data_IF_642427171059
#
_entry.id   IF_642427171059
#
_cell.length_a   1.000
_cell.length_b   1.000
_cell.length_c   1.000
_cell.angle_alpha   90.00
_cell.angle_beta   90.00
_cell.angle_gamma   90.00
#
_symmetry.space_group_name_H-M   'P 1'
#
loop_
_entity.id
_entity.type
_entity.pdbx_description
1 polymer ?
#
# COMPACT_ATOMS: atom_id res chain seq x y z
N UNK A 1 -15.53 -20.16 5.61
CA UNK A 1 -13.99 -20.18 5.99
C UNK A 1 -13.58 -21.46 5.13
N UNK A 2 -13.62 -22.81 6.16
CA UNK A 2 -13.22 -23.68 5.35
C UNK A 2 -13.47 -24.31 3.94
N UNK A 3 -14.59 -24.05 3.34
CA UNK A 3 -14.84 -24.23 1.87
C UNK A 3 -14.01 -23.24 1.00
N UNK A 4 -13.67 -22.06 1.56
CA UNK A 4 -13.15 -20.92 0.67
C UNK A 4 -11.82 -21.86 0.48
N UNK A 5 -11.15 -22.19 2.15
CA UNK A 5 -9.54 -22.56 2.09
C UNK A 5 -9.15 -23.39 1.02
N UNK A 6 -10.62 -24.69 0.98
CA UNK A 6 -10.44 -25.87 -0.07
C UNK A 6 -10.44 -25.55 -1.47
N UNK A 7 -11.33 -24.56 -1.62
CA UNK A 7 -11.30 -23.64 -3.07
C UNK A 7 -9.79 -23.11 -3.37
N UNK A 8 -9.20 -22.71 -1.94
CA UNK A 8 -7.70 -21.80 -2.58
C UNK A 8 -6.56 -22.92 -2.46
N UNK A 9 -6.83 -24.41 -1.90
CA UNK A 9 -5.85 -25.35 -1.90
C UNK A 9 -5.93 -25.78 -3.03
N UNK A 10 -6.86 -26.20 -3.60
CA UNK A 10 -7.40 -26.30 -5.05
C UNK A 10 -7.16 -25.69 -6.13
N UNK A 11 -7.06 -24.62 -5.71
CA UNK A 11 -6.30 -23.41 -6.79
C UNK A 11 -5.00 -23.50 -6.93
N UNK A 12 -4.01 -23.93 -6.07
CA UNK A 12 -2.73 -23.98 -5.45
C UNK A 12 -2.52 -25.53 -6.68
N UNK A 13 -2.91 -26.22 -6.41
CA UNK A 13 -2.39 -27.47 -6.88
C UNK A 13 -2.87 -27.27 -8.78
N UNK A 14 -3.79 -26.86 -8.93
CA UNK A 14 -4.17 -26.40 -9.99
C UNK A 14 -3.00 -25.42 -10.90
N UNK A 15 -3.02 -25.05 -10.26
CA UNK A 15 -1.33 -23.30 -10.21
C UNK A 15 0.11 -24.25 -10.58
N UNK A 16 0.25 -25.27 -9.27
CA UNK A 16 1.41 -26.06 -9.40
C UNK A 16 1.28 -26.76 -10.93
N UNK A 17 0.33 -27.07 -11.42
CA UNK A 17 0.31 -27.72 -12.61
C UNK A 17 0.24 -27.34 -13.78
N UNK A 18 -0.03 -25.95 -13.95
CA UNK A 18 0.03 -25.06 -14.93
C UNK A 18 1.35 -24.66 -14.98
N UNK A 19 2.58 -24.21 -13.59
CA UNK A 19 3.60 -23.81 -13.58
C UNK A 19 4.25 -24.72 -14.36
N UNK A 20 4.28 -25.85 -14.03
CA UNK A 20 4.87 -27.10 -15.04
C UNK A 20 4.68 -27.01 -16.36
N UNK A 21 3.74 -26.96 -16.90
CA UNK A 21 3.25 -27.05 -18.27
C UNK A 21 3.90 -26.90 -19.37
N UNK A 22 5.34 -27.34 -20.16
CA UNK A 22 5.62 -26.71 -21.40
C UNK A 22 5.01 -26.10 -22.19
N UNK A 23 3.46 -25.79 -22.36
CA UNK A 23 3.22 -24.90 -23.22
C UNK A 23 2.81 -22.77 -22.47
N UNK A 24 2.90 -23.19 -21.05
CA UNK A 24 2.64 -21.99 -20.59
C UNK A 24 3.99 -21.65 -20.23
N UNK A 25 5.03 -22.32 -20.47
CA UNK A 25 6.38 -22.29 -19.99
C UNK A 25 7.09 -21.16 -21.20
N UNK A 26 6.09 -21.77 -22.06
CA UNK A 26 6.50 -21.03 -23.66
C UNK A 26 5.67 -19.13 -23.17
N UNK A 27 4.95 -19.29 -22.40
CA UNK A 27 3.97 -18.07 -22.05
C UNK A 27 4.90 -17.37 -21.49
N UNK A 28 6.03 -16.35 -21.69
CA UNK A 28 6.62 -15.64 -20.29
C UNK A 28 5.76 -15.06 -19.77
N UNK A 29 4.49 -14.40 -20.27
CA UNK A 29 3.94 -13.43 -19.20
C UNK A 29 3.24 -13.84 -18.27
N UNK A 30 2.18 -15.04 -19.11
CA UNK A 30 1.40 -15.80 -18.22
C UNK A 30 1.87 -16.72 -17.58
N UNK A 31 3.57 -17.43 -17.83
CA UNK A 31 3.93 -18.12 -16.69
C UNK A 31 4.43 -16.82 -15.66
N UNK A 32 4.99 -15.90 -15.62
CA UNK A 32 5.38 -14.98 -14.39
C UNK A 32 3.78 -14.67 -14.04
N UNK A 33 2.93 -14.61 -14.37
CA UNK A 33 0.82 -13.93 -13.43
C UNK A 33 1.07 -15.50 -12.65
N UNK A 34 0.97 -16.39 -13.21
CA UNK A 34 0.70 -17.83 -12.47
C UNK A 34 2.00 -18.20 -11.45
N UNK A 35 3.09 -17.56 -11.63
CA UNK A 35 4.28 -18.15 -10.41
C UNK A 35 3.58 -17.04 -9.49
N UNK A 36 3.28 -15.72 -9.59
CA UNK A 36 2.79 -14.94 -8.73
C UNK A 36 2.04 -15.35 -7.56
N UNK A 37 0.57 -15.79 -8.70
CA UNK A 37 -0.39 -16.08 -7.97
C UNK A 37 -0.27 -17.60 -6.81
N UNK A 38 0.69 -18.51 -7.32
CA UNK A 38 0.75 -19.32 -6.84
C UNK A 38 1.81 -18.70 -5.26
N UNK A 39 2.67 -18.12 -4.92
CA UNK A 39 3.63 -17.64 -4.00
C UNK A 39 2.80 -16.87 -3.27
N UNK A 40 1.54 -16.61 -3.46
CA UNK A 40 0.29 -15.70 -2.62
C UNK A 40 -0.60 -16.50 -2.02
N UNK A 41 -0.47 -18.24 -2.88
CA UNK A 41 -1.44 -18.86 -1.83
C UNK A 41 -0.51 -19.66 -1.25
N UNK A 42 0.79 -19.74 -1.30
CA UNK A 42 1.58 -21.05 -1.21
C UNK A 42 1.44 -20.93 0.59
N UNK A 43 1.47 -19.44 1.14
CA UNK A 43 1.38 -19.64 3.06
C UNK A 43 0.47 -19.86 3.72
N UNK A 44 -1.03 -19.30 2.62
CA UNK A 44 -2.20 -20.03 3.08
C UNK A 44 -2.20 -21.51 2.82
N UNK A 45 -1.97 -21.75 2.13
CA UNK A 45 -2.16 -23.50 1.39
C UNK A 45 -1.63 -24.38 2.77
N UNK A 46 -0.57 -23.72 3.00
CA UNK A 46 0.56 -24.31 4.23
C UNK A 46 0.35 -24.39 5.74
N UNK A 47 -0.23 -22.89 6.04
CA UNK A 47 -1.13 -23.25 7.11
C UNK A 47 -2.41 -23.96 7.20
N UNK A 48 -3.03 -24.68 5.99
CA UNK A 48 -4.08 -24.59 6.04
C UNK A 48 -3.89 -26.17 6.12
N UNK A 49 -2.39 -26.75 5.79
CA UNK A 49 -2.31 -27.89 5.98
C UNK A 49 -1.50 -28.25 7.08
N UNK A 50 -1.14 -27.80 7.65
CA UNK A 50 -0.61 -27.95 9.47
C UNK A 50 -2.33 -28.00 9.82
N UNK A 51 -3.05 -27.10 9.80
CA UNK A 51 -4.11 -26.94 10.34
C UNK A 51 -5.17 -28.41 10.54
N UNK A 52 -5.02 -29.05 9.04
CA UNK A 52 -5.47 -30.23 8.91
C UNK A 52 -5.34 -31.21 9.65
N UNK A 53 -3.94 -31.36 9.48
CA UNK A 53 -3.45 -32.52 10.46
C UNK A 53 -3.44 -32.49 11.95
N UNK A 54 -3.34 -30.90 12.25
CA UNK A 54 -3.91 -31.09 13.41
C UNK A 54 -4.97 -31.15 14.07
N UNK A 55 -6.08 -31.14 13.48
CA UNK A 55 -7.10 -31.18 13.67
C UNK A 55 -7.66 -32.59 12.90
N UNK A 56 -7.13 -33.44 12.72
CA UNK A 56 -6.95 -34.56 12.59
C UNK A 56 -6.60 -35.35 13.97
N UNK A 57 -5.20 -34.64 14.59
CA UNK A 57 -4.61 -35.67 15.72
C UNK A 57 -5.89 -35.29 16.83
N UNK A 58 -6.51 -33.66 16.89
CA UNK A 58 -7.28 -34.05 18.20
C UNK A 58 -8.55 -34.42 17.51
N UNK A 59 -8.74 -35.05 16.73
CA UNK A 59 -9.96 -35.90 16.96
C UNK A 59 -10.03 -37.56 16.60
N UNK A 60 -8.55 -37.76 16.54
CA UNK A 60 -7.76 -39.22 16.66
C UNK A 60 -7.87 -38.92 18.45
N UNK A 61 -7.25 -38.04 18.92
CA UNK A 61 -7.22 -38.14 20.50
C UNK A 61 -8.20 -37.84 21.56
N UNK A 62 -9.51 -37.40 21.19
CA UNK A 62 -10.95 -37.40 21.44
C UNK A 62 -10.83 -38.41 21.24
N UNK A 63 -11.40 -39.53 20.35
CA UNK A 63 -11.07 -41.00 20.35
C UNK A 63 -10.75 -41.79 20.71
N UNK A 64 -9.77 -41.36 21.62
CA UNK A 64 -8.74 -42.39 22.46
C UNK A 64 -9.24 -42.48 23.86
N UNK A 65 -9.82 -40.62 24.25
CA UNK A 65 -10.27 -40.38 25.45
C UNK A 65 -11.59 -41.29 25.74
N UNK A 66 -12.41 -41.49 24.36
CA UNK A 66 -13.29 -42.38 24.39
C UNK A 66 -13.40 -43.52 24.71
N UNK A 67 -12.56 -44.37 24.90
CA UNK A 67 -12.33 -45.32 25.53
C UNK A 67 -11.91 -45.72 26.56
N UNK A 68 -11.61 -46.92 27.08
CA UNK A 68 -11.28 -47.62 28.30
C UNK A 68 -9.79 -47.58 28.55
N UNK A 69 -9.31 -46.30 28.96
CA UNK A 69 -7.96 -46.38 29.00
C UNK A 69 -7.05 -46.64 30.88
N UNK A 70 -5.92 -46.84 30.98
CA UNK A 70 -5.30 -46.61 32.31
C UNK A 70 -5.47 -45.35 32.72
N UNK A 71 -5.18 -44.88 33.81
CA UNK A 71 -5.45 -43.62 34.62
C UNK A 71 -4.40 -42.82 34.04
N UNK A 72 -2.91 -43.17 34.25
CA UNK A 72 -1.44 -42.35 33.81
C UNK A 72 -1.91 -42.42 32.10
N UNK A 73 -2.05 -43.13 31.50
CA UNK A 73 -2.20 -43.06 30.03
C UNK A 73 -3.46 -41.78 29.64
N UNK A 74 -4.42 -41.78 30.01
CA UNK A 74 -5.26 -40.95 30.27
C UNK A 74 -5.14 -39.65 30.66
N UNK A 75 -4.08 -39.46 31.37
CA UNK A 75 -4.05 -38.08 31.95
C UNK A 75 -2.80 -37.59 30.82
N UNK A 76 -2.12 -38.63 30.20
CA UNK A 76 -1.19 -37.59 29.46
C UNK A 76 -1.95 -37.78 27.61
N UNK A 77 -2.76 -38.37 27.77
CA UNK A 77 -3.90 -38.17 26.42
C UNK A 77 -4.91 -36.96 26.73
N UNK A 78 -4.85 -36.75 27.88
CA UNK A 78 -5.91 -35.31 28.33
C UNK A 78 -4.83 -33.97 28.13
N UNK A 79 -3.84 -34.18 27.94
CA UNK A 79 -2.42 -33.14 27.98
C UNK A 79 -2.18 -32.74 26.29
N UNK A 80 -1.88 -33.90 26.12
CA UNK A 80 -1.80 -33.91 24.81
C UNK A 80 -3.04 -33.49 23.41
N UNK A 81 -4.29 -33.43 24.01
CA UNK A 81 -5.52 -32.99 23.64
C UNK A 81 -5.87 -31.41 23.85
N UNK A 82 -4.92 -31.26 25.19
CA UNK A 82 -5.15 -29.63 25.44
C UNK A 82 -3.87 -28.73 24.49
N UNK A 83 -2.68 -29.49 24.25
CA UNK A 83 -2.10 -28.75 23.58
C UNK A 83 -1.97 -28.60 21.96
N UNK A 84 -2.89 -30.08 21.64
CA UNK A 84 -3.22 -29.92 20.10
C UNK A 84 -4.55 -28.76 19.89
N UNK A 85 -5.34 -28.70 20.92
CA UNK A 85 -6.53 -28.23 21.05
C UNK A 85 -6.18 -26.44 20.65
N UNK A 86 -5.18 -26.07 21.64
CA UNK A 86 -4.63 -24.71 22.08
C UNK A 86 -3.68 -24.02 20.75
N UNK A 87 -3.15 -25.20 19.83
CA UNK A 87 -2.68 -25.16 18.54
C UNK A 87 -3.59 -24.97 17.30
N UNK A 88 -4.44 -25.73 17.65
CA UNK A 88 -5.78 -25.79 16.40
C UNK A 88 -6.23 -24.56 16.33
N UNK A 89 -6.66 -23.41 17.71
CA UNK A 89 -6.80 -22.62 18.08
C UNK A 89 -6.10 -21.35 17.53
N UNK A 90 -4.22 -21.34 17.60
CA UNK A 90 -3.97 -20.62 16.80
C UNK A 90 -3.40 -20.56 15.69
N UNK A 91 -3.49 -21.60 14.78
CA UNK A 91 -3.57 -21.74 13.31
C UNK A 91 -5.15 -21.46 12.78
N UNK A 92 -5.98 -21.91 13.34
CA UNK A 92 -7.28 -20.61 13.39
C UNK A 92 -7.14 -18.98 13.12
N UNK A 93 -6.26 -18.83 14.15
CA UNK A 93 -6.49 -17.38 14.55
C UNK A 93 -5.50 -16.77 13.10
N UNK A 94 -4.43 -17.17 12.40
CA UNK A 94 -3.29 -17.14 11.93
C UNK A 94 -4.03 -17.26 10.34
N UNK A 95 -4.76 -18.57 10.11
CA UNK A 95 -5.70 -18.63 8.72
C UNK A 95 -6.65 -17.68 8.64
N UNK A 96 -7.09 -16.97 9.75
CA UNK A 96 -8.45 -15.80 9.68
C UNK A 96 -7.48 -14.88 9.07
N UNK A 97 -5.88 -14.35 9.71
CA UNK A 97 -5.36 -13.12 9.27
C UNK A 97 -4.84 -13.39 7.83
N UNK A 98 -4.55 -14.22 7.75
CA UNK A 98 -3.97 -14.74 6.16
C UNK A 98 -5.55 -14.89 5.25
N UNK A 99 -6.38 -14.93 5.37
CA UNK A 99 -7.64 -14.55 4.52
C UNK A 99 -8.20 -13.58 4.15
N UNK A 100 -7.35 -12.24 5.02
CA UNK A 100 -7.65 -11.11 5.21
C UNK A 100 -7.07 -10.28 3.76
N UNK A 101 -8.13 -9.75 3.01
CA UNK A 101 -7.33 -8.98 1.97
C UNK A 101 -6.50 -8.36 2.04
N UNK A 102 -5.28 -8.47 1.23
CA UNK A 102 -4.03 -7.70 0.96
C UNK A 102 -4.45 -6.48 0.61
N UNK A 103 -3.63 -5.26 1.22
CA UNK A 103 -3.38 -4.01 0.55
C UNK A 103 -2.78 -4.51 -0.48
N UNK A 104 -2.91 -4.33 -2.13
CA UNK A 104 -2.17 -4.03 -3.45
C UNK A 104 -0.75 -3.19 -3.31
N UNK A 105 -1.32 -2.47 -2.23
CA UNK A 105 0.06 -1.15 -2.46
C UNK A 105 0.75 -2.07 -1.07
N UNK A 106 0.53 -2.72 -0.26
CA UNK A 106 1.34 -3.40 1.29
C UNK A 106 2.95 -3.57 0.43
N UNK A 107 3.11 -4.36 -0.73
CA UNK A 107 4.58 -4.50 -1.27
C UNK A 107 5.15 -3.36 -1.37
N UNK A 108 4.79 -2.21 -2.14
CA UNK A 108 5.47 -1.12 -3.20
C UNK A 108 6.07 -0.05 -1.76
N UNK A 109 6.74 0.74 -2.46
CA UNK A 109 7.80 2.01 -1.97
C UNK A 109 6.52 2.85 -1.29
N UNK A 110 7.48 3.51 -0.42
CA UNK A 110 6.73 4.91 0.01
C UNK A 110 7.31 6.21 -0.49
N UNK A 111 6.62 7.23 -0.79
CA UNK A 111 6.73 8.61 -0.54
C UNK A 111 6.05 8.53 0.72
N UNK A 112 6.75 9.26 1.93
CA UNK A 112 6.60 10.52 2.92
C UNK A 112 7.02 12.04 2.65
N UNK A 113 5.63 12.55 2.73
CA UNK A 113 5.70 14.15 3.20
C UNK A 113 5.42 14.07 4.44
N UNK A 114 6.83 14.96 5.05
CA UNK A 114 6.61 15.83 6.38
C UNK A 114 6.91 17.47 6.15
N UNK A 115 5.55 17.73 7.01
CA UNK A 115 4.90 19.31 6.52
C UNK A 115 4.72 19.74 7.91
N UNK A 116 5.78 20.92 8.37
CA UNK A 116 5.52 21.83 9.52
C UNK A 116 4.31 22.29 9.74
N UNK A 117 3.31 22.04 10.72
CA UNK A 117 1.61 22.67 10.84
C UNK A 117 1.97 23.58 11.83
N UNK A 118 0.90 24.02 13.00
CA UNK A 118 0.67 25.29 13.79
C UNK A 118 2.09 24.94 14.62
N UNK A 119 2.95 26.04 14.80
CA UNK A 119 3.82 25.84 15.55
C UNK A 119 5.30 26.96 15.13
N UNK A 120 4.93 27.34 13.83
CA UNK A 120 6.43 28.07 13.55
C UNK A 120 7.57 27.36 13.40
N UNK A 121 8.44 27.49 14.04
CA UNK A 121 9.41 27.29 13.53
C UNK A 121 9.98 26.11 14.18
N UNK A 122 9.16 26.19 15.61
CA UNK A 122 9.15 24.99 16.32
C UNK A 122 8.59 23.54 15.52
N UNK A 123 7.84 23.84 14.81
CA UNK A 123 7.28 22.66 13.91
C UNK A 123 7.46 22.23 13.42
N UNK A 124 8.85 23.33 12.15
CA UNK A 124 9.37 22.69 11.30
C UNK A 124 11.01 22.18 11.89
N UNK A 125 11.37 22.72 13.16
CA UNK A 125 12.34 21.66 13.72
C UNK A 125 11.72 20.38 14.48
N UNK A 126 10.30 19.96 14.66
CA UNK A 126 9.95 18.69 15.26
C UNK A 126 9.70 18.04 13.81
N UNK A 127 9.42 18.85 12.23
CA UNK A 127 9.34 17.91 11.19
C UNK A 127 10.91 17.03 10.87
N UNK A 128 11.89 17.98 11.21
CA UNK A 128 13.41 17.57 10.97
C UNK A 128 13.24 16.42 12.12
N UNK A 129 12.74 16.73 13.09
CA UNK A 129 12.78 15.37 14.30
C UNK A 129 12.45 13.76 13.73
N UNK A 130 11.23 14.23 13.46
CA UNK A 130 10.08 13.24 12.57
C UNK A 130 11.04 12.73 11.27
N UNK A 131 11.64 13.30 10.47
CA UNK A 131 12.53 13.03 9.63
C UNK A 131 13.38 12.22 9.75
N UNK A 132 13.96 12.38 10.96
CA UNK A 132 15.18 11.92 11.38
C UNK A 132 14.67 10.29 12.13
N UNK A 133 13.69 10.36 12.52
CA UNK A 133 13.12 9.35 13.79
C UNK A 133 12.77 7.97 12.43
N UNK A 134 12.30 8.70 10.96
CA UNK A 134 11.79 7.31 9.97
C UNK A 134 13.13 7.07 8.81
N UNK A 135 14.32 8.06 8.47
CA UNK A 135 15.27 7.70 8.29
C UNK A 135 15.79 6.67 9.27
N UNK A 136 16.24 6.80 10.06
CA UNK A 136 16.62 5.79 11.48
C UNK A 136 16.00 4.50 11.64
N UNK A 137 15.02 4.05 11.37
CA UNK A 137 13.91 3.30 11.19
C UNK A 137 14.33 2.45 10.18
N UNK A 138 13.79 3.23 8.73
CA UNK A 138 14.04 2.67 7.55
C UNK A 138 15.50 1.70 7.57
N UNK A 139 17.09 2.98 7.95
CA UNK A 139 18.00 1.99 8.16
C UNK A 139 17.83 1.05 9.05
N UNK A 140 16.79 0.48 10.21
CA UNK A 140 17.25 -0.87 11.05
C UNK A 140 16.31 -1.52 10.67
N UNK A 141 15.75 -1.41 9.46
CA UNK A 141 14.60 -2.59 8.56
C UNK A 141 15.88 -2.24 7.02
N UNK A 142 16.58 -1.76 7.03
CA UNK A 142 17.30 -2.19 5.69
C UNK A 142 16.77 -1.44 4.94
N UNK A 143 15.63 -0.16 4.77
CA UNK A 143 15.72 0.13 3.54
C UNK A 143 15.87 1.25 3.13
N UNK A 144 16.06 1.53 1.61
CA UNK A 144 16.54 3.02 1.39
C UNK A 144 16.17 3.95 1.42
N UNK A 145 16.75 4.78 1.87
CA UNK A 145 15.85 6.14 1.53
C UNK A 145 16.40 7.03 0.87
N UNK A 146 15.68 8.38 0.08
CA UNK A 146 16.15 9.13 -0.93
C UNK A 146 15.49 10.31 -0.79
N UNK A 147 15.83 11.62 -0.60
CA UNK A 147 15.15 13.06 -0.83
C UNK A 147 15.11 13.43 -1.71
N UNK A 148 13.43 13.80 -2.37
CA UNK A 148 12.94 13.93 -3.57
C UNK A 148 13.05 15.69 -3.45
N UNK A 149 12.33 15.82 -2.30
CA UNK A 149 12.37 17.32 -2.07
C UNK A 149 12.41 18.17 -1.26
N UNK A 150 13.18 19.19 -0.52
CA UNK A 150 13.13 19.35 0.84
C UNK A 150 12.76 21.18 1.03
N UNK A 151 12.47 22.05 2.20
CA UNK A 151 12.71 23.11 2.09
C UNK A 151 12.82 23.89 3.18
N UNK A 152 14.10 23.27 3.57
CA UNK A 152 14.82 24.25 4.85
C UNK A 152 14.67 25.24 5.42
N UNK A 153 14.66 24.94 7.10
CA UNK A 153 14.68 26.92 7.75
C UNK A 153 15.98 27.13 8.05
N UNK A 154 16.00 28.22 8.64
CA UNK A 154 17.54 28.84 8.79
C UNK A 154 18.15 28.02 10.34
N UNK A 155 16.59 27.84 10.92
CA UNK A 155 17.31 27.14 11.97
C UNK A 155 17.49 25.72 12.07
N UNK A 156 17.35 25.21 10.97
CA UNK A 156 17.89 23.24 10.42
C UNK A 156 16.55 22.63 10.94
N UNK A 157 15.44 23.40 10.48
CA UNK A 157 14.17 22.75 10.44
C UNK A 157 13.54 22.64 9.14
N UNK A 158 12.60 21.70 8.95
CA UNK A 158 12.00 21.72 7.49
C UNK A 158 10.73 22.06 7.56
N UNK A 159 10.23 22.79 6.45
CA UNK A 159 9.13 23.67 6.15
C UNK A 159 7.65 22.48 5.72
N UNK A 160 8.82 21.40 4.83
CA UNK A 160 8.47 20.67 3.99
C UNK A 160 9.45 19.87 3.50
N UNK A 161 9.44 18.51 4.13
CA UNK A 161 10.84 17.11 3.12
C UNK A 161 9.53 16.43 2.17
N UNK A 162 10.49 15.69 1.67
CA UNK A 162 9.58 14.78 0.67
C UNK A 162 10.66 13.73 0.34
N UNK A 163 10.28 12.23 0.89
CA UNK A 163 11.57 11.74 0.46
C UNK A 163 10.98 10.10 -0.10
N UNK A 164 11.66 9.50 -0.64
CA UNK A 164 11.12 7.99 -0.59
C UNK A 164 11.25 7.22 0.12
N UNK A 165 10.78 5.83 0.73
CA UNK A 165 11.20 4.98 0.89
C UNK A 165 11.24 3.63 -0.09
N UNK A 166 12.44 2.85 -0.09
CA UNK A 166 12.55 1.77 -1.18
C UNK A 166 12.64 0.59 -0.04
N UNK A 167 11.91 -0.14 0.14
CA UNK A 167 11.62 -1.56 0.27
C UNK A 167 10.75 -2.48 0.70
N UNK A 168 11.10 -3.91 0.69
CA UNK A 168 9.73 -4.60 0.76
C UNK A 168 8.83 -4.82 1.98
N UNK A 169 7.51 -4.21 1.88
CA UNK A 169 6.63 -4.02 2.71
C UNK A 169 7.01 -2.85 3.58
N UNK A 170 7.72 -1.73 2.90
CA UNK A 170 7.34 -0.39 3.54
C UNK A 170 6.30 0.33 3.66
N UNK A 171 5.42 0.12 2.73
CA UNK A 171 4.03 1.04 3.00
C UNK A 171 3.23 0.31 3.73
N UNK A 172 3.28 -1.31 4.00
CA UNK A 172 2.46 -1.94 5.31
C UNK A 172 2.74 -1.49 6.18
N UNK A 173 3.75 -1.13 7.12
CA UNK A 173 4.20 -0.29 8.39
C UNK A 173 4.13 0.85 8.27
N UNK A 174 4.62 1.59 7.36
CA UNK A 174 4.79 3.08 7.39
C UNK A 174 2.93 3.81 7.50
N UNK A 175 2.35 3.28 6.36
CA UNK A 175 0.90 3.38 5.99
C UNK A 175 0.37 3.94 7.71
N UNK A 176 0.14 3.34 8.21
CA UNK A 176 -0.28 3.64 9.82
C UNK A 176 0.65 5.23 10.60
N UNK A 177 1.08 5.56 9.76
CA UNK A 177 2.20 6.76 10.46
C UNK A 177 1.50 8.34 9.63
N UNK A 178 0.78 7.99 8.90
CA UNK A 178 -0.28 9.27 8.13
C UNK A 178 -0.87 9.89 9.15
N UNK A 179 -0.81 11.55 9.59
CA UNK A 179 -1.63 11.99 10.35
C UNK A 179 -0.74 13.07 10.84
N UNK A 180 -1.54 13.99 12.06
CA UNK A 180 -0.98 14.87 12.47
C UNK A 180 -0.49 14.58 13.78
N UNK A 181 0.82 14.92 13.99
CA UNK A 181 2.02 14.41 15.08
C UNK A 181 2.00 15.30 16.03
N UNK A 182 1.77 15.18 16.79
CA UNK A 182 2.05 16.75 18.01
C UNK A 182 3.25 16.46 19.47
N UNK A 183 3.96 17.52 19.11
CA UNK A 183 4.72 17.81 19.74
C UNK A 183 4.73 18.54 21.13
N UNK A 184 5.10 18.11 22.39
CA UNK A 184 5.12 19.03 23.73
C UNK A 184 6.62 18.77 24.17
N UNK A 185 7.20 19.81 24.50
CA UNK A 185 8.31 20.20 24.60
C UNK A 185 8.34 21.91 24.63
N UNK A 186 9.74 22.42 25.52
CA UNK A 186 10.45 23.79 25.77
C UNK A 186 11.26 23.28 24.18
N UNK A 187 10.56 24.93 23.46
CA UNK A 187 11.26 24.99 21.93
C UNK A 187 12.69 25.39 22.46
N UNK A 188 13.85 25.17 21.20
CA UNK A 188 15.11 25.75 21.61
C UNK A 188 15.15 27.51 21.87
N UNK A 189 14.05 28.02 21.13
CA UNK A 189 13.94 29.53 20.22
C UNK A 189 12.68 30.07 21.82
N UNK A 190 13.02 29.63 22.58
CA UNK A 190 12.10 29.98 23.84
C UNK A 190 12.86 30.24 25.30
N UNK A 191 13.28 31.15 25.05
CA UNK A 191 13.65 31.91 26.61
C UNK A 191 12.53 31.85 27.89
N UNK A 192 11.68 31.81 28.09
CA UNK A 192 10.72 31.91 29.29
C UNK A 192 10.61 30.25 29.80
N UNK A 193 11.23 29.07 29.62
CA UNK A 193 11.06 27.49 29.78
C UNK A 193 9.55 27.41 29.58
N UNK A 194 8.68 28.44 28.80
CA UNK A 194 7.19 27.39 28.73
C UNK A 194 7.00 26.26 27.60
N UNK A 195 6.63 24.95 28.11
CA UNK A 195 6.06 24.44 27.11
C UNK A 195 5.03 24.99 26.00
N UNK A 196 5.67 24.15 24.92
CA UNK A 196 4.84 24.75 23.99
C UNK A 196 4.37 23.43 23.28
N UNK A 197 3.27 23.43 22.33
CA UNK A 197 2.66 22.33 21.49
C UNK A 197 2.51 22.69 20.49
N UNK A 198 3.22 22.06 19.44
CA UNK A 198 3.51 21.86 18.19
C UNK A 198 2.74 21.49 17.10
N UNK A 199 2.56 21.13 16.12
CA UNK A 199 2.47 20.14 15.44
C UNK A 199 2.49 19.92 13.97
N UNK A 200 3.14 19.08 13.32
CA UNK A 200 3.42 18.63 11.95
C UNK A 200 2.79 17.85 11.67
N UNK A 201 2.21 17.34 10.31
CA UNK A 201 1.43 16.46 9.18
C UNK A 201 2.57 15.50 8.55
N UNK A 202 2.41 14.25 8.74
CA UNK A 202 2.86 13.28 7.59
C UNK A 202 1.79 12.57 6.77
N UNK A 203 1.99 12.51 5.50
CA UNK A 203 1.15 11.74 4.39
C UNK A 203 2.43 10.48 3.85
N UNK A 204 1.39 9.99 3.62
CA UNK A 204 2.43 8.27 3.32
C UNK A 204 1.85 7.80 2.48
N UNK A 205 2.44 7.92 1.26
CA UNK A 205 1.32 7.31 -0.14
C UNK A 205 2.51 6.31 -0.74
N UNK A 206 1.60 5.62 -1.36
CA UNK A 206 2.32 4.54 -2.00
C UNK A 206 2.79 5.06 -3.72
N UNK A 207 4.44 4.77 -3.73
CA UNK A 207 4.75 5.14 -4.76
C UNK A 207 3.78 4.45 -6.21
N UNK A 208 3.60 5.44 -7.37
CA UNK A 208 2.84 5.34 -8.31
C UNK A 208 3.30 4.42 -9.54
N UNK A 209 2.84 3.39 -9.97
CA UNK A 209 3.40 2.66 -11.75
C UNK A 209 2.74 3.94 -12.39
N UNK A 210 4.31 3.48 -13.25
CA UNK A 210 4.27 4.26 -14.73
C UNK A 210 2.82 3.89 -15.30
N UNK A 211 2.06 4.73 -15.45
CA UNK A 211 0.79 4.71 -16.61
C UNK A 211 1.40 4.48 -17.96
N UNK A 212 0.89 2.69 -18.03
CA UNK A 212 0.71 2.88 -19.99
C UNK A 212 -0.22 2.43 -20.02
N UNK A 213 -0.54 2.98 -21.37
CA UNK A 213 -1.56 3.32 -22.18
C UNK A 213 -1.79 2.25 -23.60
N UNK A 214 -2.03 1.15 -22.85
CA UNK A 214 -2.38 0.38 -24.64
C UNK A 214 -4.08 1.08 -24.75
N UNK A 215 -3.72 0.84 -26.62
CA UNK A 215 -5.27 0.94 -27.04
C UNK A 215 -5.17 0.00 -28.09
N UNK A 216 -6.50 -0.46 -27.74
CA UNK A 216 -6.92 -1.66 -28.47
C UNK A 216 -7.41 -1.26 -29.85
N UNK A 217 -7.29 -1.75 -31.01
CA UNK A 217 -7.84 -1.50 -32.31
C UNK A 217 -9.11 -1.14 -32.12
N UNK A 218 -9.63 -2.18 -31.26
CA UNK A 218 -11.58 -2.32 -31.27
C UNK A 218 -12.11 -1.07 -30.45
N UNK A 219 -11.13 -0.23 -29.56
CA UNK A 219 -11.57 0.62 -28.95
C UNK A 219 -12.01 2.24 -29.92
N UNK A 220 -11.00 1.36 -31.16
CA UNK A 220 -10.78 3.12 -32.04
C UNK A 220 -12.37 2.92 -33.02
N UNK A 221 -12.93 4.42 -33.37
CA UNK A 221 -13.59 4.78 -34.39
C UNK A 221 -12.77 5.44 -35.41
N UNK A 222 -12.31 4.95 -36.48
CA UNK A 222 -11.85 6.05 -37.59
C UNK A 222 -12.59 6.51 -38.31
N UNK A 223 -13.08 7.54 -38.86
CA UNK A 223 -13.63 8.60 -39.37
C UNK A 223 -13.07 8.91 -40.62
N UNK A 224 -12.71 8.93 -42.11
CA UNK A 224 -12.26 9.75 -43.16
C UNK A 224 -13.25 10.85 -43.70
N UNK A 225 -12.35 11.74 -44.11
CA UNK A 225 -13.27 12.71 -44.67
C UNK A 225 -12.09 13.77 -45.19
N UNK A 226 -12.87 14.45 -46.67
CA UNK A 226 -11.96 15.69 -46.86
C UNK A 226 -11.47 16.53 -46.23
N UNK A 227 -10.51 17.49 -46.36
CA UNK A 227 -9.66 18.10 -45.75
C UNK A 227 -10.48 19.26 -45.77
N UNK A 228 -10.40 20.18 -45.18
CA UNK A 228 -11.14 21.30 -44.81
C UNK A 228 -10.36 22.70 -44.62
N UNK A 229 -10.15 23.31 -46.17
CA UNK A 229 -9.39 24.92 -45.95
C UNK A 229 -9.39 25.33 -47.77
N UNK A 230 -8.45 26.43 -47.23
CA UNK A 230 -8.06 26.95 -48.82
C UNK A 230 -6.93 25.86 -49.64
N UNK A 231 -7.64 25.47 -51.10
CA UNK A 231 -6.99 24.42 -51.81
C UNK A 231 -7.49 24.26 -53.14
N UNK A 232 -7.33 23.71 -54.09
CA UNK A 232 -7.61 23.27 -55.28
C UNK A 232 -8.10 22.16 -54.99
N UNK A 233 -8.59 21.12 -56.53
CA UNK A 233 -9.82 20.00 -56.26
C UNK A 233 -8.97 19.16 -55.65
N UNK A 234 -7.65 18.72 -55.10
CA UNK A 234 -7.39 17.51 -54.47
C UNK A 234 -7.38 17.84 -52.80
N UNK A 235 -7.88 19.28 -52.30
CA UNK A 235 -7.80 19.04 -51.00
C UNK A 235 -9.64 19.01 -50.95
N UNK A 236 -10.36 19.13 -51.74
CA UNK A 236 -11.70 19.04 -51.87
C UNK A 236 -12.32 17.40 -52.47
N UNK A 237 -11.59 16.93 -53.01
CA UNK A 237 -12.14 15.65 -53.56
C UNK A 237 -11.28 14.44 -52.91
N UNK A 238 -10.07 14.52 -52.11
CA UNK A 238 -9.76 13.36 -51.62
C UNK A 238 -9.54 13.21 -50.56
N UNK A 239 -10.10 12.04 -49.75
CA UNK A 239 -9.96 11.89 -48.10
C UNK A 239 -9.16 11.68 -47.47
N UNK A 240 -8.35 12.79 -47.40
CA UNK A 240 -7.00 12.64 -46.56
C UNK A 240 -6.91 12.68 -45.14
N UNK A 241 -8.12 13.31 -44.72
CA UNK A 241 -8.51 14.38 -42.86
C UNK A 241 -8.61 12.66 -42.42
N UNK A 242 -8.31 12.62 -41.13
CA UNK A 242 -8.48 11.37 -40.41
C UNK A 242 -8.85 11.85 -39.07
N UNK A 243 -10.07 11.23 -38.54
CA UNK A 243 -10.63 11.55 -37.24
C UNK A 243 -10.57 10.04 -36.59
N UNK A 244 -10.10 10.07 -35.49
CA UNK A 244 -10.20 8.66 -34.62
C UNK A 244 -11.02 9.42 -32.89
N UNK A 245 -11.69 8.68 -32.92
CA UNK A 245 -12.80 8.74 -31.70
C UNK A 245 -12.24 7.15 -31.14
N UNK A 246 -11.93 7.76 -29.60
CA UNK A 246 -11.29 6.62 -28.82
C UNK A 246 -12.97 6.04 -28.16
N UNK A 247 -13.29 5.38 -28.22
CA UNK A 247 -14.83 5.10 -27.83
C UNK A 247 -14.93 5.14 -26.05
N UNK A 248 -14.11 4.41 -25.09
CA UNK A 248 -14.44 4.32 -23.69
C UNK A 248 -14.79 5.65 -23.25
N UNK A 249 -13.37 6.51 -23.76
CA UNK A 249 -12.93 7.69 -23.43
C UNK A 249 -14.14 8.85 -23.80
N UNK A 250 -14.00 8.87 -25.08
CA UNK A 250 -15.23 9.82 -26.18
C UNK A 250 -13.90 11.18 -26.78
N UNK A 251 -12.57 10.60 -26.40
CA UNK A 251 -12.09 11.62 -26.81
C UNK A 251 -11.49 11.84 -28.54
N UNK A 252 -11.65 13.04 -28.87
CA UNK A 252 -11.85 12.47 -30.21
C UNK A 252 -10.64 13.49 -30.79
N UNK A 253 -9.62 13.19 -31.79
CA UNK A 253 -8.38 13.39 -32.44
C UNK A 253 -8.62 13.70 -33.94
N UNK A 254 -8.48 14.75 -34.33
CA UNK A 254 -8.64 14.95 -35.80
C UNK A 254 -7.30 15.76 -36.57
N UNK A 255 -6.91 14.76 -37.46
CA UNK A 255 -5.61 15.03 -38.17
C UNK A 255 -5.87 15.48 -39.91
N UNK A 256 -5.32 16.72 -40.72
CA UNK A 256 -5.22 16.84 -41.85
C UNK A 256 -4.23 17.42 -42.39
N UNK A 257 -3.01 17.76 -41.58
CA UNK A 257 -1.55 18.19 -42.21
C UNK A 257 -1.29 18.18 -43.32
N UNK A 258 -1.56 16.22 -42.95
CA UNK A 258 -0.52 15.84 -44.36
C UNK A 258 -1.33 15.12 -45.63
N UNK A 259 -0.69 15.25 -46.91
CA UNK A 259 -1.41 14.82 -47.87
C UNK A 259 -1.77 13.34 -47.91
N UNK A 260 -1.05 12.86 -47.21
CA UNK A 260 -1.42 11.01 -46.88
C UNK A 260 -2.56 11.14 -45.83
N UNK A 261 -3.46 10.11 -45.92
CA UNK A 261 -4.44 9.61 -44.93
C UNK A 261 -3.49 8.35 -44.15
N UNK A 262 -2.48 7.82 -44.40
CA UNK A 262 -1.77 7.10 -43.89
C UNK A 262 -0.94 7.81 -42.67
N UNK A 263 -0.72 8.77 -42.78
CA UNK A 263 0.35 9.95 -42.09
C UNK A 263 -0.55 10.65 -41.29
N UNK A 264 -1.96 10.88 -42.08
CA UNK A 264 -2.67 11.65 -40.77
C UNK A 264 -2.85 10.58 -39.65
N UNK A 265 -3.53 9.21 -40.10
CA UNK A 265 -3.63 8.10 -39.01
C UNK A 265 -2.78 8.31 -37.93
N UNK A 266 -1.43 8.00 -38.71
CA UNK A 266 -0.17 7.38 -37.44
C UNK A 266 -0.60 8.99 -36.64
N UNK A 267 -0.39 10.11 -37.30
CA UNK A 267 -0.15 11.18 -36.32
C UNK A 267 -1.49 11.39 -35.25
N UNK A 268 -2.28 11.26 -35.79
CA UNK A 268 -3.77 11.29 -34.78
C UNK A 268 -3.62 9.95 -33.58
N UNK A 269 -2.93 9.01 -34.14
CA UNK A 269 -3.20 8.12 -33.33
C UNK A 269 -1.52 8.24 -32.12
N UNK A 270 -0.67 9.38 -32.40
CA UNK A 270 0.26 9.46 -31.97
C UNK A 270 -0.28 10.39 -30.29
N UNK A 271 -1.20 11.57 -31.20
CA UNK A 271 -1.74 12.73 -30.37
C UNK A 271 -2.67 11.80 -29.39
N UNK A 272 -3.47 11.10 -30.10
CA UNK A 272 -4.33 10.20 -29.13
C UNK A 272 -3.73 9.56 -27.94
N UNK A 273 -2.76 8.66 -28.07
CA UNK A 273 -2.11 8.27 -27.21
C UNK A 273 -1.68 9.51 -25.84
N UNK A 274 -0.77 10.34 -26.68
CA UNK A 274 -0.62 11.24 -25.58
C UNK A 274 -1.55 11.46 -24.24
N UNK A 275 -3.02 12.14 -25.29
CA UNK A 275 -4.19 12.63 -24.15
C UNK A 275 -4.77 11.81 -23.56
N UNK A 276 -4.50 10.50 -24.04
CA UNK A 276 -5.20 9.38 -23.11
C UNK A 276 -4.16 9.03 -21.60
N UNK A 277 -2.34 9.26 -22.22
CA UNK A 277 -1.53 9.27 -21.05
C UNK A 277 -1.68 10.73 -20.23
N UNK A 278 -2.39 12.17 -20.73
CA UNK A 278 -2.00 13.05 -19.72
C UNK A 278 -3.16 12.85 -18.81
N UNK A 279 -4.61 12.38 -19.21
CA UNK A 279 -5.43 11.84 -18.67
C UNK A 279 -5.44 11.32 -17.70
N UNK A 280 -4.66 9.93 -18.04
CA UNK A 280 -4.69 8.48 -16.65
C UNK A 280 -3.89 9.18 -15.87
N UNK A 281 -2.60 10.01 -16.02
CA UNK A 281 -1.70 10.98 -15.06
C UNK A 281 -2.39 12.33 -14.69
N UNK A 282 -3.54 12.66 -14.86
CA UNK A 282 -4.10 13.49 -14.39
C UNK A 282 -5.25 12.61 -13.53
N UNK A 283 -5.85 11.80 -13.81
CA UNK A 283 -6.68 10.99 -12.79
C UNK A 283 -5.99 10.47 -11.72
N UNK A 284 -4.60 9.46 -12.34
CA UNK A 284 -4.22 9.16 -10.89
C UNK A 284 -3.46 10.15 -10.04
N UNK A 285 -3.22 11.59 -10.29
CA UNK A 285 -2.24 12.51 -9.69
C UNK A 285 -3.75 12.73 -8.66
N UNK A 286 -5.09 13.31 -9.59
CA UNK A 286 -6.26 13.74 -8.18
C UNK A 286 -6.67 12.27 -7.14
N UNK A 287 -6.62 11.27 -7.52
CA UNK A 287 -6.24 9.88 -6.53
C UNK A 287 -4.96 10.21 -5.66
N UNK A 288 -4.10 10.94 -5.99
CA UNK A 288 -3.48 10.79 -4.86
C UNK A 288 -3.18 12.28 -3.97
N UNK A 289 -4.00 13.15 -4.59
CA UNK A 289 -4.11 14.21 -3.73
C UNK A 289 -5.26 14.28 -2.83
N UNK A 290 -6.34 13.58 -3.49
CA UNK A 290 -7.32 13.35 -2.60
C UNK A 290 -7.12 12.04 -1.13
N UNK A 291 -5.91 11.25 -1.25
CA UNK A 291 -5.83 10.57 -0.06
C UNK A 291 -4.67 11.65 0.62
N UNK A 292 -3.72 12.44 -0.20
CA UNK A 292 -3.34 13.44 0.55
C UNK A 292 -3.73 14.38 1.51
N UNK A 293 -4.88 14.58 1.10
CA UNK A 293 -5.93 15.60 2.15
C UNK A 293 -6.95 15.01 2.70
N UNK A 294 -6.98 13.68 2.77
CA UNK A 294 -7.59 12.73 3.60
C UNK A 294 -7.06 12.82 4.88
N UNK A 295 -5.22 12.61 4.44
CA UNK A 295 -4.39 11.77 5.71
C UNK A 295 -4.18 12.98 6.97
N UNK A 296 -4.03 14.33 5.71
CA UNK A 296 -3.16 15.45 6.27
C UNK A 296 -4.49 16.18 7.55
N UNK A 297 -5.72 16.07 7.12
CA UNK A 297 -6.98 16.74 7.09
C UNK A 297 -6.55 18.36 7.48
N UNK A 298 -6.64 19.29 8.30
CA UNK A 298 -6.56 20.70 8.80
C UNK A 298 -5.43 21.03 8.92
N UNK A 299 -4.75 20.17 9.69
CA UNK A 299 -3.13 19.89 10.33
C UNK A 299 -3.37 20.57 11.71
N UNK A 300 -4.39 20.52 11.84
CA UNK A 300 -4.44 21.26 13.28
C UNK A 300 -4.24 20.17 14.53
N UNK A 301 -3.99 20.79 16.01
CA UNK A 301 -3.16 20.04 16.87
C UNK A 301 -4.07 19.28 17.46
N UNK A 302 -5.56 19.57 17.30
CA UNK A 302 -6.78 18.96 17.86
C UNK A 302 -6.50 17.74 17.17
N UNK A 303 -6.20 17.11 15.70
CA UNK A 303 -6.44 16.27 15.26
C UNK A 303 -5.66 15.10 15.40
N UNK A 304 -4.83 15.09 16.40
CA UNK A 304 -3.56 14.14 16.67
C UNK A 304 -3.74 13.25 16.65
N UNK A 305 -3.42 12.19 15.93
CA UNK A 305 -3.23 10.79 15.79
C UNK A 305 -2.06 10.28 16.94
N UNK A 306 -1.06 11.14 17.12
CA UNK A 306 0.12 10.47 17.98
C UNK A 306 1.10 11.48 18.81
N UNK A 307 1.32 11.83 20.07
CA UNK A 307 1.30 12.82 21.01
C UNK A 307 2.99 12.82 21.54
N UNK A 308 3.64 13.51 21.30
CA UNK A 308 5.46 13.52 22.04
C UNK A 308 5.62 14.22 23.01
N UNK A 309 5.28 13.73 24.60
CA UNK A 309 5.44 14.93 25.43
C UNK A 309 7.04 14.56 25.61
N UNK A 310 7.79 15.15 25.52
CA UNK A 310 9.27 15.60 26.02
C UNK A 310 9.44 15.72 27.76
N UNK A 311 8.91 16.53 28.39
CA UNK A 311 8.55 16.34 30.05
C UNK A 311 8.75 15.18 30.83
N UNK A 312 7.60 14.16 30.03
CA UNK A 312 7.59 13.28 30.57
C UNK A 312 7.96 12.14 30.14
N UNK A 313 9.31 11.81 28.92
CA UNK A 313 9.59 11.02 27.88
C UNK A 313 8.36 9.99 27.39
N UNK A 314 7.11 10.46 27.49
CA UNK A 314 6.59 9.82 26.78
C UNK A 314 5.69 9.51 25.08
N UNK A 315 5.36 8.84 24.72
CA UNK A 315 4.99 8.58 23.13
C UNK A 315 3.54 7.81 23.70
N UNK A 316 2.30 8.52 23.11
CA UNK A 316 0.91 8.17 23.08
C UNK A 316 0.64 8.15 21.70
N UNK A 317 -0.21 7.38 21.09
CA UNK A 317 -0.92 6.97 19.92
C UNK A 317 -2.38 7.18 20.87
N UNK A 318 -2.92 7.92 19.79
CA UNK A 318 -4.61 8.17 20.67
C UNK A 318 -5.51 7.47 19.57
N UNK A 319 -5.13 6.64 18.65
CA UNK A 319 -6.28 5.84 17.68
C UNK A 319 -6.64 4.55 18.88
N UNK A 320 -4.97 4.20 19.42
CA UNK A 320 -5.61 2.36 20.09
C UNK A 320 -5.28 2.92 21.67
N UNK A 321 -4.91 4.21 22.07
CA UNK A 321 -4.56 4.81 23.19
C UNK A 321 -3.32 3.76 23.96
N UNK A 322 -2.66 3.21 23.10
CA UNK A 322 -1.31 2.73 23.16
C UNK A 322 -0.22 3.94 23.77
N UNK A 323 0.30 4.06 25.30
CA UNK A 323 1.58 4.75 25.66
C UNK A 323 3.08 3.87 25.99
N UNK A 324 4.45 4.94 25.76
CA UNK A 324 5.28 4.44 26.33
C UNK A 324 6.23 5.43 26.83
N UNK A 325 6.82 4.93 27.50
CA UNK A 325 8.03 5.85 28.23
C UNK A 325 9.31 5.94 27.68
N UNK A 326 9.32 5.57 26.32
CA UNK A 326 10.55 5.78 25.14
C UNK A 326 10.50 6.05 24.79
N UNK A 327 10.42 7.86 25.04
CA UNK A 327 10.40 8.92 23.70
C UNK A 327 11.66 9.02 22.86
N UNK A 328 13.04 8.82 23.76
CA UNK A 328 14.51 9.00 23.16
C UNK A 328 14.97 7.47 22.00
N UNK A 329 13.59 6.49 22.65
CA UNK A 329 14.30 5.55 21.54
C UNK A 329 13.07 5.51 20.18
N UNK A 330 12.15 5.77 20.11
CA UNK A 330 11.46 6.18 19.35
C UNK A 330 12.17 7.40 18.38
N UNK A 331 12.65 8.07 19.14
CA UNK A 331 13.02 9.36 17.91
C UNK A 331 14.58 8.97 17.70
N UNK A 332 15.12 7.69 17.84
CA UNK A 332 15.97 6.77 17.07
C UNK A 332 15.59 5.59 16.71
N UNK A 333 14.49 5.55 16.11
CA UNK A 333 13.70 4.85 15.20
C UNK A 333 13.05 3.65 15.77
N UNK A 334 13.00 3.36 16.72
CA UNK A 334 12.13 2.41 17.24
C UNK A 334 10.62 2.49 17.65
N UNK A 335 10.46 1.88 16.46
CA UNK A 335 8.75 2.12 16.08
C UNK A 335 8.48 0.99 16.16
N UNK A 336 9.00 0.16 16.52
CA UNK A 336 8.04 -1.58 15.98
C UNK A 336 7.19 -1.84 16.83
N UNK A 337 7.38 -1.63 18.29
CA UNK A 337 5.88 -1.96 19.62
C UNK A 337 4.59 -1.27 18.62
N UNK A 338 4.76 0.07 18.55
CA UNK A 338 4.24 0.94 18.35
C UNK A 338 3.52 0.76 16.77
N UNK A 339 4.02 0.03 15.71
CA UNK A 339 3.38 -0.26 14.29
C UNK A 339 2.80 -1.84 14.55
N UNK A 340 3.62 -2.15 15.13
CA UNK A 340 3.22 -3.57 15.93
C UNK A 340 1.53 -3.94 16.30
N UNK A 341 1.30 -2.74 17.33
CA UNK A 341 -0.22 -2.68 18.11
C UNK A 341 -1.24 -2.05 16.95
N UNK A 342 -0.71 -1.28 16.25
CA UNK A 342 -1.50 -0.54 15.12
C UNK A 342 -2.46 -1.96 14.16
N UNK A 343 -0.87 -2.58 13.59
CA UNK A 343 -1.26 -4.07 12.67
C UNK A 343 -2.31 -4.69 13.57
N UNK A 344 -2.06 -4.94 14.48
CA UNK A 344 -2.71 -6.00 15.26
C UNK A 344 -4.40 -5.69 15.26
N UNK A 345 -4.67 -4.03 15.87
CA UNK A 345 -5.68 -3.40 15.87
C UNK A 345 -6.66 -3.60 14.57
N UNK A 346 -5.68 -3.09 13.62
CA UNK A 346 -6.37 -2.92 12.00
C UNK A 346 -6.60 -4.39 11.91
N UNK A 347 -6.11 -5.42 12.13
CA UNK A 347 -6.40 -7.29 11.88
C UNK A 347 -7.29 -7.21 12.43
N UNK A 348 -7.72 -6.97 13.73
CA UNK A 348 -8.86 -7.07 14.36
C UNK A 348 -10.13 -6.15 14.05
N UNK A 349 -9.93 -5.58 13.66
CA UNK A 349 -11.14 -4.77 13.07
C UNK A 349 -11.95 -4.87 11.50
N UNK A 350 -10.82 -5.59 11.27
CA UNK A 350 -10.53 -6.06 9.80
C UNK A 350 -11.64 -7.51 9.78
N UNK A 351 -11.29 -8.01 10.64
CA UNK A 351 -11.79 -9.65 10.89
C UNK A 351 -12.78 -9.32 11.67
N UNK A 352 -13.33 -8.36 12.02
CA UNK A 352 -15.02 -8.26 12.70
C UNK A 352 -15.87 -7.51 11.34
N UNK A 353 -15.17 -6.88 10.60
CA UNK A 353 -15.91 -6.50 9.38
C UNK A 353 -16.34 -8.03 8.47
N UNK A 354 -15.45 -8.83 8.41
CA UNK A 354 -15.65 -9.63 7.58
C UNK A 354 -16.57 -11.14 8.18
N UNK A 355 -16.72 -11.51 9.62
CA UNK A 355 -17.36 -12.23 10.03
C UNK A 355 -18.85 -11.63 10.41
#
# INVERSE_FOLDING_TARGET
MFDKLKSLEERYEELNRLIGDPEVIADRERWQQYVRSHAELEEIVTVYRRYKKVAQEVSEARELLGEKLDADFRELVEEEFKELKDRQEELERELKILLLPRDPNDEKNVIMEIRAGTGGEEAALFAADLFRMYLRYAERKGWRCEIMDASPTDLGGFKEVVFLVEGKGAYSRLKFESGVHRVQRIPTTESGGRIHTSAATVAVLPEADEVEVEIKPEELRVDVFCSTGPGGQSVNTTQSAVRITHLPTGIVVTCQDEKSQHKNKEKALRVLRARLKDRAEEEQRQKMDSMRRLQVGTGDRSERIRTYNFPQNRVTDHRIGFTTHRLEEVLLGDLDDIIEALLTTDQAERLKQVI
#
